data_IF_743583494712
#
_entry.id   IF_743583494712
#
_cell.length_a   1.000
_cell.length_b   1.000
_cell.length_c   1.000
_cell.angle_alpha   90.00
_cell.angle_beta   90.00
_cell.angle_gamma   90.00
#
_symmetry.space_group_name_H-M   'P 1'
#
loop_
_entity.id
_entity.type
_entity.pdbx_description
1 polymer ?
#
# COMPACT_ATOMS: atom_id res chain seq x y z
N UNK A 1 35.65 43.12 -16.35
CA UNK A 1 34.03 43.51 -15.55
C UNK A 1 32.88 42.26 -16.61
N UNK A 2 33.24 42.09 -17.91
CA UNK A 2 32.81 40.82 -18.44
C UNK A 2 33.00 39.08 -18.08
N UNK A 3 33.56 39.10 -17.54
CA UNK A 3 34.25 38.13 -17.16
C UNK A 3 33.48 37.35 -15.88
N UNK A 4 33.42 38.31 -14.46
CA UNK A 4 32.93 37.90 -13.48
C UNK A 4 31.79 37.91 -13.57
N UNK A 5 30.40 38.11 -14.35
CA UNK A 5 29.15 38.06 -14.75
C UNK A 5 29.24 36.67 -14.64
N UNK A 6 30.26 36.33 -15.57
CA UNK A 6 29.49 34.74 -16.30
C UNK A 6 30.40 33.74 -15.54
N UNK A 7 30.84 33.86 -14.24
CA UNK A 7 31.19 32.68 -13.62
C UNK A 7 30.30 32.52 -12.65
N UNK A 8 29.43 33.86 -11.90
CA UNK A 8 28.28 34.15 -11.24
C UNK A 8 27.29 33.16 -11.34
N UNK A 9 26.95 33.35 -12.76
CA UNK A 9 25.65 32.86 -13.54
C UNK A 9 26.14 31.19 -13.69
N UNK A 10 26.83 30.49 -13.86
CA UNK A 10 27.77 29.48 -13.64
C UNK A 10 27.56 28.57 -12.53
N UNK A 11 27.32 29.31 -11.29
CA UNK A 11 27.62 28.61 -9.87
C UNK A 11 26.66 28.67 -9.25
N UNK A 12 25.13 29.44 -9.83
CA UNK A 12 24.20 29.42 -9.64
C UNK A 12 23.35 28.24 -10.08
N UNK A 13 23.21 28.16 -11.62
CA UNK A 13 22.96 27.19 -11.94
C UNK A 13 22.95 25.46 -11.30
N UNK A 14 24.34 25.05 -10.95
CA UNK A 14 24.41 23.93 -9.82
C UNK A 14 24.68 23.74 -9.26
N UNK A 15 23.54 24.50 -8.68
CA UNK A 15 23.22 24.91 -7.05
C UNK A 15 21.88 24.38 -6.96
N UNK A 16 21.14 24.53 -8.26
CA UNK A 16 19.68 24.06 -8.24
C UNK A 16 19.12 22.52 -8.90
N UNK A 17 20.34 21.68 -8.61
CA UNK A 17 19.87 20.55 -9.00
C UNK A 17 20.23 19.45 -7.42
N UNK A 18 20.39 20.13 -6.51
CA UNK A 18 20.82 19.13 -5.57
C UNK A 18 19.43 18.70 -4.34
N UNK A 19 18.26 19.16 -4.75
CA UNK A 19 17.21 19.34 -3.95
C UNK A 19 16.20 18.45 -4.51
N UNK A 20 16.49 17.80 -5.51
CA UNK A 20 15.37 16.80 -6.33
C UNK A 20 15.65 15.41 -6.02
N UNK A 21 16.74 14.76 -4.81
CA UNK A 21 16.74 13.90 -4.62
C UNK A 21 16.43 13.22 -3.32
N UNK A 22 15.64 13.60 -2.51
CA UNK A 22 15.02 13.02 -1.47
C UNK A 22 13.51 12.27 -1.34
N UNK A 23 13.66 11.03 -2.50
CA UNK A 23 12.05 10.44 -2.79
C UNK A 23 13.22 8.90 -2.00
N UNK A 24 13.02 8.77 -0.72
CA UNK A 24 13.59 8.10 -0.24
C UNK A 24 12.63 6.92 -0.53
N UNK A 25 13.15 5.65 -1.39
CA UNK A 25 13.10 4.44 -1.44
C UNK A 25 12.80 3.97 0.29
N UNK A 26 11.45 3.98 0.71
CA UNK A 26 11.22 3.47 1.87
C UNK A 26 11.05 2.28 1.54
N UNK A 27 11.45 1.45 0.65
CA UNK A 27 11.48 -0.39 0.99
C UNK A 27 12.84 -0.38 1.64
N UNK A 28 12.50 -0.66 3.07
CA UNK A 28 12.85 -1.60 4.00
C UNK A 28 13.23 -2.72 3.86
N UNK A 29 14.05 -4.04 2.80
CA UNK A 29 14.07 -4.76 2.25
C UNK A 29 13.95 -6.00 3.31
N UNK A 30 14.11 -5.75 4.35
CA UNK A 30 14.11 -6.35 5.80
C UNK A 30 12.52 -6.25 6.69
N UNK A 31 11.64 -5.97 5.92
CA UNK A 31 10.51 -5.96 6.23
C UNK A 31 9.49 -7.61 6.61
N UNK A 32 10.30 -8.31 8.09
CA UNK A 32 9.78 -9.54 8.43
C UNK A 32 8.02 -9.34 9.13
N UNK A 33 7.45 -9.64 8.61
CA UNK A 33 5.89 -9.96 8.99
C UNK A 33 5.75 -11.14 9.71
N UNK A 34 5.55 -10.75 10.97
CA UNK A 34 5.44 -11.72 12.07
C UNK A 34 3.88 -12.55 11.97
N UNK A 35 2.56 -11.18 11.93
CA UNK A 35 1.08 -11.50 12.11
C UNK A 35 0.36 -11.22 10.54
N UNK A 36 0.11 -11.50 9.83
CA UNK A 36 -1.26 -10.80 8.85
C UNK A 36 -2.60 -11.58 8.93
N UNK A 37 -2.94 -10.47 9.28
CA UNK A 37 -4.94 -10.53 9.35
C UNK A 37 -5.20 -10.54 7.85
N UNK A 38 -5.83 -11.52 7.75
CA UNK A 38 -6.76 -12.04 6.68
C UNK A 38 -8.44 -10.98 6.68
N UNK A 39 -8.53 -11.03 5.18
CA UNK A 39 -9.59 -10.37 5.39
C UNK A 39 -10.54 -10.86 3.88
N UNK A 40 -11.67 -9.99 3.93
CA UNK A 40 -12.59 -10.66 2.90
C UNK A 40 -12.37 -9.07 1.77
N UNK A 41 -13.35 -9.34 0.48
CA UNK A 41 -13.47 -8.04 -0.64
C UNK A 41 -14.46 -7.56 0.24
N UNK A 42 -14.25 -6.01 0.02
CA UNK A 42 -15.59 -5.46 0.70
C UNK A 42 -16.75 -5.52 -0.15
N UNK A 43 -17.94 -5.78 0.42
CA UNK A 43 -19.43 -6.39 0.09
C UNK A 43 -19.33 -5.00 -1.29
N UNK A 44 -19.21 -3.86 -0.60
CA UNK A 44 -19.65 -2.56 -1.51
C UNK A 44 -18.70 -2.29 -2.97
N UNK A 45 -17.57 -2.93 -2.97
CA UNK A 45 -16.52 -2.88 -3.83
C UNK A 45 -17.02 -3.75 -4.65
N UNK A 46 -17.15 -4.91 -4.18
CA UNK A 46 -17.54 -5.76 -4.71
C UNK A 46 -18.55 -6.22 -6.06
N UNK A 47 -20.11 -5.33 -5.53
CA UNK A 47 -21.20 -5.02 -5.88
C UNK A 47 -20.95 -4.32 -7.03
N UNK A 48 -20.15 -3.14 -6.98
CA UNK A 48 -19.43 -1.92 -7.40
C UNK A 48 -18.77 -2.82 -8.94
N UNK A 49 -17.99 -3.93 -8.69
CA UNK A 49 -16.98 -4.16 -9.36
C UNK A 49 -15.67 -3.80 -9.21
N UNK A 50 -15.70 -2.98 -8.13
CA UNK A 50 -14.04 -1.96 -8.30
C UNK A 50 -13.01 -3.19 -7.57
N UNK A 51 -12.02 -3.05 -8.91
CA UNK A 51 -10.94 -3.68 -8.77
C UNK A 51 -9.43 -2.81 -8.55
N UNK A 52 -8.04 -3.28 -8.28
CA UNK A 52 -7.36 -2.19 -7.80
C UNK A 52 -6.20 -2.01 -6.94
N UNK A 53 -5.25 -1.53 -6.64
CA UNK A 53 -4.24 -1.53 -5.80
C UNK A 53 -4.25 -0.44 -5.12
N UNK A 54 -4.46 -0.81 -4.01
CA UNK A 54 -4.46 0.16 -2.53
C UNK A 54 -3.10 0.60 -1.80
N UNK A 55 -2.07 1.20 -1.49
CA UNK A 55 -1.19 1.13 -0.85
C UNK A 55 -1.35 1.73 0.29
N UNK A 56 -0.88 1.18 1.60
CA UNK A 56 -1.05 1.72 3.05
C UNK A 56 0.36 1.89 3.70
N UNK A 57 0.44 2.88 4.01
CA UNK A 57 1.96 3.40 4.91
C UNK A 57 0.99 2.60 6.55
N UNK A 58 1.72 2.42 7.07
CA UNK A 58 1.79 1.84 8.77
C UNK A 58 2.76 2.20 9.70
N UNK A 59 2.73 2.79 10.56
CA UNK A 59 3.23 3.52 11.56
C UNK A 59 3.46 1.96 12.53
N UNK A 60 4.76 2.22 13.05
CA UNK A 60 4.87 1.01 14.11
C UNK A 60 5.39 1.41 14.86
N UNK A 61 4.65 0.92 16.36
CA UNK A 61 5.39 0.90 17.75
C UNK A 61 5.98 -0.35 17.93
N UNK A 62 7.03 0.34 19.56
CA UNK A 62 8.27 -0.60 19.60
C UNK A 62 8.24 -2.40 19.37
N UNK A 63 6.74 -2.76 19.77
CA UNK A 63 6.57 -3.81 19.57
C UNK A 63 6.37 -4.55 17.94
N UNK A 64 6.48 -3.69 17.05
CA UNK A 64 6.16 -4.06 15.58
C UNK A 64 4.92 -3.86 15.37
N UNK A 65 3.51 -3.09 16.44
CA UNK A 65 2.27 -3.39 15.80
C UNK A 65 2.39 -2.27 15.36
N UNK A 66 1.24 -1.99 13.95
CA UNK A 66 0.82 -0.96 12.93
C UNK A 66 0.30 -0.46 14.00
N UNK A 67 0.10 0.81 14.33
CA UNK A 67 -0.66 1.55 15.47
C UNK A 67 -1.65 2.74 15.09
N UNK A 68 -0.76 3.38 13.60
CA UNK A 68 -1.64 4.27 12.62
C UNK A 68 -1.20 3.44 11.04
N UNK A 69 -2.36 3.88 10.53
CA UNK A 69 -1.87 3.22 8.85
C UNK A 69 -2.94 4.81 7.97
N UNK A 70 -2.45 4.67 7.26
CA UNK A 70 -2.61 5.60 6.02
C UNK A 70 -3.24 4.97 4.35
N UNK A 71 -3.45 5.48 3.91
CA UNK A 71 -3.43 5.39 2.36
C UNK A 71 -3.17 6.01 1.42
N UNK A 72 -1.98 5.78 0.75
CA UNK A 72 -1.18 6.64 -0.05
C UNK A 72 -2.26 6.60 -1.32
N UNK A 73 -2.38 5.47 -2.13
CA UNK A 73 -3.21 5.11 -3.06
C UNK A 73 -4.20 4.65 -3.03
N UNK A 74 -5.15 4.44 -3.85
CA UNK A 74 -6.23 3.40 -3.89
C UNK A 74 -7.63 4.05 -4.27
N UNK A 75 -8.54 3.26 -4.92
CA UNK A 75 -10.17 3.25 -4.83
C UNK A 75 -10.78 3.70 -3.32
N UNK A 76 -11.74 4.41 -2.61
CA UNK A 76 -12.09 4.78 -2.08
C UNK A 76 -13.20 3.89 -1.16
N UNK A 77 -13.71 3.06 -2.29
CA UNK A 77 -14.09 1.93 -1.85
C UNK A 77 -13.28 0.85 -1.40
N UNK A 78 -11.82 0.75 -1.35
CA UNK A 78 -11.25 -0.52 -1.14
C UNK A 78 -10.57 -0.08 0.41
N UNK A 79 -10.19 1.64 0.24
CA UNK A 79 -9.11 1.86 0.93
C UNK A 79 -9.58 1.67 2.46
N UNK A 80 -11.02 2.19 2.81
CA UNK A 80 -11.28 1.92 4.43
C UNK A 80 -10.97 0.75 5.05
N UNK A 81 -11.24 -0.65 4.10
CA UNK A 81 -10.65 -2.05 4.66
C UNK A 81 -9.76 -1.94 4.62
N UNK A 82 -8.89 -1.86 3.66
CA UNK A 82 -7.37 -2.04 3.92
C UNK A 82 -6.50 -1.26 4.70
N UNK A 83 -7.24 0.22 5.04
CA UNK A 83 -6.82 0.47 6.48
C UNK A 83 -6.93 0.01 7.88
N UNK A 84 -8.35 -0.53 7.71
CA UNK A 84 -8.34 -1.33 8.58
C UNK A 84 -8.05 -2.86 9.04
N UNK A 85 -7.79 -3.12 7.85
CA UNK A 85 -7.28 -4.52 8.40
C UNK A 85 -5.63 -4.52 8.19
N UNK A 86 -4.83 -3.19 7.91
CA UNK A 86 -3.05 -2.99 7.77
C UNK A 86 -3.18 -2.58 9.18
N UNK A 87 -4.15 -2.27 10.15
CA UNK A 87 -3.80 -1.62 11.45
C UNK A 87 -3.59 -3.45 12.32
N UNK A 88 -4.53 -4.79 11.92
CA UNK A 88 -4.34 -5.70 12.56
C UNK A 88 -2.99 -6.61 12.51
N UNK A 89 -1.86 -6.50 11.64
CA UNK A 89 -0.53 -6.54 11.33
C UNK A 89 0.12 -6.44 11.89
N UNK A 90 1.17 -7.49 12.21
CA UNK A 90 2.76 -7.00 13.32
C UNK A 90 3.70 -7.50 12.16
N UNK A 91 4.48 -6.72 12.66
CA UNK A 91 5.99 -6.84 12.02
C UNK A 91 7.00 -6.63 12.94
N UNK A 92 8.49 -7.44 12.48
CA UNK A 92 9.49 -7.03 13.13
C UNK A 92 9.65 -5.63 13.43
N UNK A 93 10.06 -4.99 14.66
CA UNK A 93 10.56 -3.54 14.72
C UNK A 93 11.35 -3.54 13.70
N UNK A 94 11.71 -2.09 13.31
CA UNK A 94 12.69 -1.54 12.02
C UNK A 94 12.78 -0.08 12.83
N UNK A 95 13.99 0.42 12.26
CA UNK A 95 14.33 1.52 12.61
C UNK A 95 13.46 2.62 12.14
N UNK A 96 12.78 2.52 11.00
CA UNK A 96 11.91 3.60 10.35
C UNK A 96 10.93 3.98 11.28
N UNK A 97 10.45 2.75 12.05
CA UNK A 97 9.19 2.43 12.41
C UNK A 97 8.06 2.45 11.51
N UNK A 98 8.43 2.95 10.20
CA UNK A 98 7.16 2.28 9.02
C UNK A 98 7.06 1.44 8.50
N UNK A 99 6.07 0.47 7.24
CA UNK A 99 5.77 -0.43 6.61
C UNK A 99 5.26 0.33 5.27
N UNK A 100 5.36 -0.37 4.43
CA UNK A 100 4.18 -0.16 3.51
C UNK A 100 3.78 -1.60 3.05
N UNK A 101 2.46 -1.61 2.94
CA UNK A 101 1.61 -2.57 2.45
C UNK A 101 0.92 -2.43 1.47
N UNK A 102 0.25 -3.07 0.56
CA UNK A 102 0.11 -3.38 -0.72
C UNK A 102 -1.04 -4.25 -0.81
N UNK A 103 -2.29 -3.63 -1.15
CA UNK A 103 -3.42 -4.79 -1.43
C UNK A 103 -3.45 -4.83 -2.72
N UNK A 104 -3.65 -6.00 -3.29
CA UNK A 104 -4.30 -6.09 -4.54
C UNK A 104 -5.56 -7.21 -5.08
N UNK A 105 -6.48 -5.95 -5.08
CA UNK A 105 -7.99 -6.69 -5.54
C UNK A 105 -8.58 -7.22 -6.62
N UNK A 106 -9.15 -7.86 -7.07
CA UNK A 106 -9.25 -8.50 -8.38
C UNK A 106 -10.59 -9.61 -8.01
N UNK A 107 -11.42 -9.35 -9.10
CA UNK A 107 -12.92 -10.43 -9.01
C UNK A 107 -12.85 -11.12 -10.54
N UNK A 108 -12.61 -12.49 -9.98
CA UNK A 108 -12.67 -13.20 -11.33
C UNK A 108 -13.90 -14.23 -11.22
N UNK A 109 -14.52 -14.18 -12.56
CA UNK A 109 -15.42 -15.29 -12.64
C UNK A 109 -16.83 -14.47 -11.62
N UNK A 110 -17.91 -15.38 -11.80
CA UNK A 110 -19.73 -15.55 -10.90
C UNK A 110 -19.29 -16.44 -9.54
N UNK A 111 -19.87 -16.08 -8.69
CA UNK A 111 -19.88 -17.23 -7.44
C UNK A 111 -20.76 -18.09 -7.96
N UNK A 112 -20.82 -19.63 -7.86
CA UNK A 112 -21.03 -20.69 -8.27
C UNK A 112 -22.02 -20.93 -6.67
N UNK A 113 -21.69 -20.33 -5.49
CA UNK A 113 -22.06 -20.74 -4.58
C UNK A 113 -21.83 -19.82 -3.43
N UNK A 114 -22.40 -19.77 -2.32
CA UNK A 114 -22.14 -18.95 -1.03
C UNK A 114 -20.68 -18.80 -0.78
N UNK A 115 -19.81 -20.27 -0.78
CA UNK A 115 -18.99 -20.87 0.04
C UNK A 115 -17.78 -20.45 -1.01
N UNK A 116 -18.49 -19.45 -2.66
CA UNK A 116 -16.78 -19.39 -2.90
C UNK A 116 -16.29 -18.69 -2.52
N UNK A 117 -15.56 -17.63 -1.14
CA UNK A 117 -15.35 -16.85 -0.57
C UNK A 117 -13.94 -16.28 -1.17
N UNK A 118 -14.10 -14.89 -0.62
CA UNK A 118 -12.76 -14.04 -1.79
C UNK A 118 -11.52 -15.03 -0.83
N UNK A 119 -10.51 -15.20 -1.63
CA UNK A 119 -9.49 -15.84 -1.30
C UNK A 119 -8.21 -14.67 -0.97
N UNK A 120 -7.99 -14.58 0.25
CA UNK A 120 -7.27 -13.74 0.86
C UNK A 120 -5.59 -14.78 0.57
N UNK A 121 -4.16 -14.10 -0.11
CA UNK A 121 -3.33 -14.65 -0.17
C UNK A 121 -2.29 -13.86 0.27
N UNK A 122 -0.99 -14.02 1.20
CA UNK A 122 -0.11 -13.38 1.40
C UNK A 122 0.93 -13.89 0.41
N UNK A 123 1.80 -12.65 0.26
CA UNK A 123 3.10 -12.47 -0.33
C UNK A 123 3.64 -11.71 0.55
N UNK A 124 4.87 -12.80 1.26
CA UNK A 124 6.27 -11.49 1.54
C UNK A 124 7.02 -10.80 0.71
N UNK A 125 7.55 -9.46 1.07
CA UNK A 125 7.22 -9.40 2.49
C UNK A 125 5.88 -8.27 3.12
N UNK A 126 5.27 -7.76 1.94
CA UNK A 126 4.24 -7.16 2.47
C UNK A 126 3.18 -6.69 0.91
N UNK A 127 2.92 -7.57 0.48
CA UNK A 127 1.72 -8.20 -0.41
C UNK A 127 0.88 -8.57 -0.33
N UNK A 128 -0.34 -8.32 -0.01
CA UNK A 128 -1.44 -9.19 -0.20
C UNK A 128 -2.65 -8.65 -1.42
N UNK A 129 -2.73 -10.07 -2.01
CA UNK A 129 -3.76 -9.94 -3.02
C UNK A 129 -5.49 -10.78 -1.94
N UNK A 130 -6.32 -10.46 -2.93
CA UNK A 130 -7.60 -10.53 -2.53
C UNK A 130 -8.36 -10.57 -3.73
N UNK A 131 -9.03 -11.95 -3.69
CA UNK A 131 -9.70 -12.65 -4.92
C UNK A 131 -11.55 -12.78 -4.73
N UNK A 132 -11.91 -11.62 -5.13
CA UNK A 132 -13.75 -11.54 -4.85
C UNK A 132 -14.29 -12.00 -6.54
N UNK A 133 -15.36 -12.87 -6.18
CA UNK A 133 -16.37 -13.56 -7.37
C UNK A 133 -17.43 -12.52 -7.46
N UNK A 134 -17.80 -12.56 -8.85
CA UNK A 134 -18.78 -11.23 -8.70
C UNK A 134 -20.14 -12.48 -8.38
N UNK A 135 -21.61 -11.76 -7.50
CA UNK A 135 -22.60 -12.47 -7.06
C UNK A 135 -23.37 -12.14 -8.64
N UNK A 136 -23.97 -13.33 -9.47
CA UNK A 136 -24.90 -13.40 -10.04
C UNK A 136 -26.23 -12.67 -9.51
N UNK A 137 -27.15 -11.64 -10.30
CA UNK A 137 -28.53 -11.43 -9.80
C UNK A 137 -29.59 -12.83 -9.60
N UNK A 138 -29.67 -12.91 -8.22
CA UNK A 138 -31.07 -14.01 -8.07
C UNK A 138 -32.32 -13.78 -8.89
N UNK A 139 -32.87 -14.62 -9.80
CA UNK A 139 -33.88 -14.39 -10.79
C UNK A 139 -35.00 -14.11 -9.79
#
# INVERSE_FOLDING_TARGET
MKLFLWTTLLVIALCTCALAQQASTIVDENTNVIHVEKMYYPPVAQSGRTEGVVVVRGTLDADGKVVEAEALSGSAFLVRSSVTNAKKWIFKPNSHHAVIIVYKYRIIGSCRTNTEIAQFRFHPPNFASITGCQKLPVP
#
